data_IF_567005172205
#
_entry.id   IF_567005172205
#
_cell.length_a   1.000
_cell.length_b   1.000
_cell.length_c   1.000
_cell.angle_alpha   90.00
_cell.angle_beta   90.00
_cell.angle_gamma   90.00
#
_symmetry.space_group_name_H-M   'P 1'
#
loop_
_entity.id
_entity.type
_entity.pdbx_description
1 polymer ?
#
# COMPACT_ATOMS: atom_id res chain seq x y z
N UNK A 1 60.69 -20.93 -36.85
CA UNK A 1 59.04 -21.67 -36.45
C UNK A 1 58.53 -21.30 -34.79
N UNK A 2 59.38 -20.40 -34.16
CA UNK A 2 58.87 -19.50 -33.04
C UNK A 2 57.85 -18.82 -33.59
N UNK A 3 58.32 -18.31 -34.48
CA UNK A 3 57.95 -16.49 -34.95
C UNK A 3 55.90 -17.11 -35.69
N UNK A 4 55.89 -17.71 -35.67
CA UNK A 4 54.77 -17.67 -36.75
C UNK A 4 53.50 -18.39 -35.30
N UNK A 5 53.64 -19.44 -34.29
CA UNK A 5 52.97 -19.29 -33.27
C UNK A 5 52.50 -18.72 -32.58
N UNK A 6 53.54 -17.27 -32.01
CA UNK A 6 52.91 -16.19 -31.51
C UNK A 6 52.19 -15.44 -32.33
N UNK A 7 52.30 -15.50 -34.04
CA UNK A 7 51.77 -14.46 -34.71
C UNK A 7 50.03 -14.68 -34.71
N UNK A 8 50.18 -16.30 -35.00
CA UNK A 8 48.55 -16.47 -34.82
C UNK A 8 47.61 -17.06 -33.74
N UNK A 9 48.69 -17.23 -32.07
CA UNK A 9 47.79 -16.71 -31.21
C UNK A 9 47.75 -15.30 -30.63
N UNK A 10 48.44 -13.95 -31.44
CA UNK A 10 48.38 -12.75 -31.57
C UNK A 10 46.76 -12.72 -31.82
N UNK A 11 46.52 -13.06 -33.39
CA UNK A 11 45.37 -12.89 -34.22
C UNK A 11 44.40 -13.44 -33.16
N UNK A 12 44.04 -14.54 -32.86
CA UNK A 12 42.98 -15.19 -32.35
C UNK A 12 42.46 -14.82 -31.00
N UNK A 13 43.65 -13.91 -30.54
CA UNK A 13 43.38 -13.06 -28.91
C UNK A 13 42.80 -11.74 -29.40
N UNK A 14 42.86 -11.31 -30.70
CA UNK A 14 42.74 -10.53 -31.00
C UNK A 14 40.93 -10.09 -31.47
N UNK A 15 40.90 -11.01 -32.41
CA UNK A 15 39.58 -11.81 -32.77
C UNK A 15 38.56 -11.90 -31.68
N UNK A 16 39.08 -12.95 -30.75
CA UNK A 16 38.21 -12.93 -29.06
C UNK A 16 38.17 -12.15 -28.61
N UNK A 17 38.66 -10.76 -28.47
CA UNK A 17 38.52 -9.29 -27.42
C UNK A 17 37.55 -8.82 -28.26
N UNK A 18 37.24 -8.60 -30.30
CA UNK A 18 36.37 -7.98 -30.75
C UNK A 18 35.29 -8.54 -31.09
N UNK A 19 34.66 -9.76 -30.45
CA UNK A 19 33.88 -10.55 -30.48
C UNK A 19 33.09 -10.12 -29.09
N UNK A 20 34.27 -9.83 -27.90
CA UNK A 20 33.63 -10.26 -26.59
C UNK A 20 33.34 -8.17 -26.56
N UNK A 21 33.71 -7.29 -27.27
CA UNK A 21 33.48 -6.09 -27.41
C UNK A 21 31.81 -5.31 -28.53
N UNK A 22 31.60 -6.43 -29.08
CA UNK A 22 30.88 -6.63 -30.10
C UNK A 22 29.42 -7.11 -29.20
N UNK A 23 29.34 -8.02 -28.55
CA UNK A 23 28.75 -8.15 -27.66
C UNK A 23 28.01 -7.78 -26.43
N UNK A 24 28.93 -6.61 -25.99
CA UNK A 24 28.93 -5.42 -24.74
C UNK A 24 28.54 -4.25 -25.42
N UNK A 25 27.76 -4.43 -26.56
CA UNK A 25 27.33 -3.02 -27.24
C UNK A 25 26.65 -2.37 -25.99
N UNK A 26 26.94 -0.88 -26.21
CA UNK A 26 26.32 -0.13 -25.52
C UNK A 26 24.82 -0.36 -25.49
N UNK A 27 24.71 -0.43 -24.44
CA UNK A 27 22.79 -0.68 -24.11
C UNK A 27 21.95 0.55 -24.65
N UNK A 28 21.17 -0.17 -26.09
CA UNK A 28 20.54 1.21 -26.53
C UNK A 28 19.85 1.96 -25.25
N UNK A 29 19.80 3.25 -24.80
CA UNK A 29 19.40 4.40 -24.31
C UNK A 29 17.73 3.40 -24.60
N UNK A 30 16.85 2.86 -23.47
CA UNK A 30 15.85 2.48 -23.90
C UNK A 30 15.43 3.76 -23.69
N UNK A 31 14.62 4.66 -24.92
CA UNK A 31 13.92 6.04 -24.93
C UNK A 31 13.22 5.74 -24.07
N UNK A 32 13.12 6.57 -23.07
CA UNK A 32 11.87 6.45 -22.16
C UNK A 32 10.78 6.63 -22.88
N UNK A 33 10.08 5.38 -22.83
CA UNK A 33 8.31 5.79 -24.18
C UNK A 33 7.95 6.31 -23.19
N UNK A 34 6.89 7.95 -23.62
CA UNK A 34 6.22 8.50 -23.19
C UNK A 34 5.63 7.93 -21.99
N UNK A 35 6.19 8.30 -20.74
CA UNK A 35 5.85 7.59 -19.35
C UNK A 35 3.86 8.61 -18.88
N UNK A 36 3.06 7.90 -18.93
CA UNK A 36 1.90 8.18 -18.61
C UNK A 36 1.86 8.87 -17.27
N UNK A 37 1.79 10.29 -17.60
CA UNK A 37 1.70 11.36 -16.45
C UNK A 37 -0.08 11.53 -16.07
N UNK A 38 -1.27 11.11 -16.31
CA UNK A 38 -2.56 11.02 -16.54
C UNK A 38 -3.22 10.25 -17.09
N UNK A 39 -3.91 9.65 -17.21
CA UNK A 39 -5.19 9.03 -17.76
C UNK A 39 -5.01 7.48 -17.41
N UNK A 40 -4.85 6.47 -18.71
CA UNK A 40 -4.87 5.19 -18.33
C UNK A 40 -4.04 4.59 -19.10
N UNK A 41 -3.46 3.95 -18.46
CA UNK A 41 -2.19 2.46 -19.33
C UNK A 41 -2.71 1.34 -19.46
N UNK A 42 -2.97 1.28 -20.93
CA UNK A 42 -3.57 0.11 -21.85
C UNK A 42 -2.36 -1.18 -22.31
N UNK A 43 -1.32 -1.09 -21.62
CA UNK A 43 -0.11 -1.53 -22.58
C UNK A 43 0.59 -2.12 -20.80
N UNK A 44 2.31 -2.33 -21.33
CA UNK A 44 3.01 -2.59 -20.38
C UNK A 44 3.86 -1.39 -20.52
N UNK A 45 4.02 -1.18 -19.22
CA UNK A 45 4.78 0.74 -18.92
C UNK A 45 5.64 0.63 -17.85
N UNK A 46 6.66 1.17 -17.95
CA UNK A 46 7.76 1.16 -16.77
C UNK A 46 8.27 2.01 -16.15
N UNK A 47 7.97 2.83 -14.85
CA UNK A 47 8.17 3.64 -14.30
C UNK A 47 9.84 3.98 -13.41
N UNK A 48 10.49 5.09 -13.99
CA UNK A 48 11.88 4.30 -13.71
C UNK A 48 12.64 6.35 -13.24
N UNK A 49 13.36 5.80 -12.40
CA UNK A 49 13.97 7.82 -11.48
C UNK A 49 12.66 8.51 -11.05
N UNK A 50 12.87 10.00 -11.34
CA UNK A 50 11.33 10.94 -10.99
C UNK A 50 10.57 11.20 -12.18
N UNK A 51 9.26 10.65 -11.63
CA UNK A 51 8.10 10.54 -12.15
C UNK A 51 7.53 11.70 -11.69
N UNK A 52 6.84 12.79 -12.29
CA UNK A 52 5.84 13.23 -11.70
C UNK A 52 4.35 13.54 -12.55
N UNK A 53 3.30 12.98 -11.98
CA UNK A 53 2.01 12.80 -12.68
C UNK A 53 1.81 14.32 -12.46
N UNK A 54 0.43 14.39 -13.55
CA UNK A 54 -0.39 15.62 -13.74
C UNK A 54 -1.89 15.58 -13.47
N UNK A 55 -2.37 14.23 -13.16
CA UNK A 55 -3.45 13.69 -12.63
C UNK A 55 -3.55 12.31 -12.47
N UNK A 56 -5.00 11.98 -12.48
CA UNK A 56 -5.13 10.14 -11.85
C UNK A 56 -4.31 9.43 -12.84
N UNK A 57 -3.55 8.35 -12.66
CA UNK A 57 -3.62 7.20 -13.61
C UNK A 57 -4.14 6.09 -13.41
N UNK A 58 -4.52 5.39 -14.36
CA UNK A 58 -5.72 3.87 -14.15
C UNK A 58 -5.00 2.88 -14.93
N UNK A 59 -4.49 1.88 -14.18
CA UNK A 59 -3.84 0.75 -14.98
C UNK A 59 -5.16 -0.24 -15.30
N UNK A 60 -5.20 -0.29 -16.62
CA UNK A 60 -6.37 -1.03 -17.20
C UNK A 60 -6.25 -2.81 -16.95
N UNK A 61 -7.71 -3.19 -16.92
CA UNK A 61 -7.30 -4.32 -16.75
C UNK A 61 -6.52 -5.47 -17.92
N UNK A 62 -5.72 -6.31 -17.19
CA UNK A 62 -5.00 -6.50 -18.40
C UNK A 62 -3.65 -5.63 -18.32
N UNK A 63 -3.45 -4.49 -18.35
CA UNK A 63 -2.28 -3.93 -18.60
C UNK A 63 -1.33 -4.49 -17.29
N UNK A 64 -0.22 -3.57 -17.36
CA UNK A 64 1.18 -3.51 -16.40
C UNK A 64 1.72 -2.89 -15.89
N UNK A 65 1.71 -2.46 -15.20
CA UNK A 65 2.67 -1.12 -14.67
C UNK A 65 3.76 -1.62 -13.89
N UNK A 66 5.18 -1.52 -13.83
CA UNK A 66 6.03 -1.92 -13.65
C UNK A 66 6.95 -0.06 -13.13
N UNK A 67 7.08 -0.57 -11.64
CA UNK A 67 7.57 1.06 -11.06
C UNK A 67 8.89 0.12 -10.37
N UNK A 68 10.22 0.38 -11.19
CA UNK A 68 11.31 0.09 -10.46
C UNK A 68 11.80 0.51 -8.79
N UNK A 69 13.03 0.03 -8.00
CA UNK A 69 13.28 -0.24 -7.11
C UNK A 69 13.91 1.58 -7.18
N UNK A 70 14.09 2.49 -5.95
CA UNK A 70 14.40 3.87 -6.27
C UNK A 70 13.58 4.73 -7.08
N UNK A 71 12.28 4.37 -7.45
CA UNK A 71 11.77 5.47 -8.16
C UNK A 71 10.78 6.27 -7.29
N UNK A 72 11.17 7.45 -7.71
CA UNK A 72 10.22 8.52 -7.08
C UNK A 72 8.76 9.11 -7.64
N UNK A 73 7.93 9.03 -6.99
CA UNK A 73 6.31 9.22 -8.20
C UNK A 73 5.97 10.58 -6.85
N UNK A 74 5.61 11.91 -7.97
CA UNK A 74 5.30 13.37 -6.88
C UNK A 74 3.93 13.13 -7.63
N UNK A 75 3.06 13.28 -6.67
CA UNK A 75 1.70 13.20 -7.23
C UNK A 75 0.86 14.64 -6.60
N UNK A 76 0.24 15.66 -7.61
CA UNK A 76 -0.83 16.62 -7.58
C UNK A 76 -1.71 16.37 -6.31
N UNK A 77 -1.65 17.10 -5.67
CA UNK A 77 -3.31 17.52 -4.95
C UNK A 77 -4.36 16.68 -5.16
N UNK A 78 -5.07 16.08 -4.50
CA UNK A 78 -6.20 15.00 -5.01
C UNK A 78 -6.61 13.86 -6.35
N UNK A 79 -5.38 13.62 -6.29
CA UNK A 79 -4.84 12.69 -7.75
C UNK A 79 -4.43 11.35 -6.91
N UNK A 80 -5.11 9.72 -7.72
CA UNK A 80 -5.06 8.58 -7.04
C UNK A 80 -4.04 7.96 -8.38
N UNK A 81 -3.67 6.75 -7.58
CA UNK A 81 -3.64 5.83 -8.71
C UNK A 81 -4.22 4.07 -8.14
N UNK A 82 -5.41 4.35 -9.44
CA UNK A 82 -6.14 3.27 -9.83
C UNK A 82 -5.94 1.79 -10.59
N UNK A 83 -5.50 0.68 -9.55
CA UNK A 83 -4.66 -0.36 -10.04
C UNK A 83 -5.97 -1.55 -10.50
N UNK A 84 -6.39 -1.67 -12.27
CA UNK A 84 -7.39 -2.99 -12.05
C UNK A 84 -6.01 -3.86 -13.31
N UNK A 85 -5.14 -3.67 -13.91
CA UNK A 85 -4.54 -4.05 -14.45
C UNK A 85 -3.37 -4.92 -13.15
N UNK A 86 -1.99 -4.99 -13.50
CA UNK A 86 -0.66 -6.11 -12.86
C UNK A 86 0.14 -4.48 -12.73
N UNK A 87 0.15 -4.99 -11.29
CA UNK A 87 1.44 -3.93 -10.53
C UNK A 87 2.64 -4.77 -10.13
N UNK A 88 3.58 -4.40 -10.51
CA UNK A 88 5.03 -4.98 -10.27
C UNK A 88 6.04 -3.61 -9.51
N UNK A 89 5.92 -3.30 -8.42
CA UNK A 89 6.73 -2.32 -7.76
C UNK A 89 7.35 -2.79 -6.46
N UNK A 90 9.02 -2.17 -6.84
CA UNK A 90 9.86 -2.29 -5.78
C UNK A 90 10.45 -3.99 -5.65
N UNK A 91 10.21 -4.41 -6.84
CA UNK A 91 10.52 -6.21 -7.16
C UNK A 91 11.23 -6.46 -8.48
N UNK A 92 12.10 -7.72 -8.20
CA UNK A 92 13.11 -7.77 -9.27
C UNK A 92 12.57 -8.53 -10.13
N UNK A 93 11.15 -9.35 -10.21
CA UNK A 93 10.39 -9.92 -10.82
C UNK A 93 9.39 -9.87 -10.61
N UNK A 94 8.21 -9.84 -11.27
CA UNK A 94 6.38 -9.63 -10.82
C UNK A 94 5.98 -11.17 -10.78
N UNK A 95 5.44 -11.69 -9.64
CA UNK A 95 4.61 -12.98 -9.25
C UNK A 95 4.78 -13.22 -7.84
N UNK A 96 3.45 -13.90 -7.18
CA UNK A 96 3.45 -14.01 -6.04
C UNK A 96 4.62 -14.09 -4.82
N UNK A 97 5.92 -14.86 -5.83
CA UNK A 97 7.40 -14.42 -5.13
C UNK A 97 8.06 -13.71 -5.16
N UNK A 98 8.14 -12.78 -5.65
CA UNK A 98 8.74 -11.27 -6.04
C UNK A 98 9.46 -11.37 -4.82
N UNK A 99 10.28 -12.23 -4.15
CA UNK A 99 11.16 -12.02 -2.83
C UNK A 99 12.40 -11.68 -2.92
N UNK A 100 13.06 -11.39 -3.69
CA UNK A 100 13.97 -10.54 -4.50
C UNK A 100 13.98 -9.02 -5.03
N UNK A 101 13.85 -8.08 -3.93
CA UNK A 101 13.66 -6.54 -3.84
C UNK A 101 14.91 -6.11 -3.31
N UNK A 102 15.22 -4.92 -4.02
CA UNK A 102 16.78 -4.13 -3.37
C UNK A 102 16.50 -3.22 -2.29
N UNK A 103 17.14 -2.89 -1.65
CA UNK A 103 17.03 -2.15 -0.74
C UNK A 103 16.75 -0.90 -0.98
N UNK A 104 16.51 -0.38 -2.18
CA UNK A 104 15.80 0.92 -2.53
C UNK A 104 14.51 1.18 -2.45
N UNK A 105 13.80 1.37 -1.31
CA UNK A 105 12.76 1.73 -1.65
C UNK A 105 12.18 2.80 -3.00
N UNK A 106 11.13 2.12 -3.29
CA UNK A 106 9.81 3.50 -4.22
C UNK A 106 9.46 4.22 -3.13
N UNK A 107 9.47 5.67 -3.59
CA UNK A 107 8.76 6.93 -2.96
C UNK A 107 7.32 7.49 -3.39
N UNK A 108 6.31 7.59 -2.86
CA UNK A 108 5.08 7.78 -3.72
C UNK A 108 4.86 9.22 -2.62
N UNK A 109 5.16 10.61 -3.33
CA UNK A 109 4.59 11.76 -2.33
C UNK A 109 3.60 12.43 -3.02
N UNK A 110 2.47 12.76 -2.33
CA UNK A 110 1.65 13.82 -2.35
C UNK A 110 1.83 15.02 -2.15
N UNK A 111 1.83 15.96 -2.72
CA UNK A 111 2.24 17.46 -2.71
C UNK A 111 1.12 17.69 -1.74
N UNK A 112 1.55 18.69 -0.42
CA UNK A 112 0.89 19.65 0.07
C UNK A 112 -0.06 20.37 -0.89
N UNK A 113 -1.52 20.72 -0.11
CA UNK A 113 -1.86 21.61 -0.96
C UNK A 113 -1.21 22.92 -0.17
N UNK A 114 -1.50 23.95 -1.02
CA UNK A 114 -0.93 25.36 -1.12
C UNK A 114 -1.99 25.53 0.24
N UNK A 115 -1.58 26.32 1.32
CA UNK A 115 -2.06 26.41 2.19
C UNK A 115 -3.17 27.32 2.17
N UNK A 116 -2.92 28.15 1.17
CA UNK A 116 -3.81 29.31 0.49
C UNK A 116 -4.98 29.20 0.23
N UNK A 117 -5.95 27.67 0.32
CA UNK A 117 -6.93 27.46 -0.12
C UNK A 117 -7.37 25.99 0.42
N UNK A 118 -7.14 25.43 1.98
CA UNK A 118 -7.10 24.41 2.43
C UNK A 118 -7.95 24.75 3.68
N UNK A 119 -9.37 25.21 2.92
CA UNK A 119 -10.47 24.58 3.90
C UNK A 119 -11.16 23.40 3.12
N UNK A 120 -10.42 22.44 3.24
CA UNK A 120 -10.45 21.62 2.61
C UNK A 120 -10.92 20.16 4.03
N UNK A 121 -12.67 20.53 3.71
CA UNK A 121 -13.30 19.20 4.39
C UNK A 121 -13.36 18.27 3.28
N UNK A 122 -12.57 17.36 3.70
CA UNK A 122 -13.02 15.98 2.37
C UNK A 122 -14.52 15.47 2.73
N UNK A 123 -15.52 16.26 3.80
CA UNK A 123 -16.87 15.87 4.36
C UNK A 123 -17.75 16.89 4.42
N UNK A 124 -18.99 16.80 3.53
CA UNK A 124 -19.66 17.52 4.21
C UNK A 124 -20.90 17.00 4.95
N UNK A 125 -21.68 17.74 6.00
CA UNK A 125 -22.66 17.16 6.56
C UNK A 125 -23.89 17.53 5.47
N UNK A 126 -25.03 16.33 5.34
CA UNK A 126 -26.36 16.60 4.75
C UNK A 126 -26.94 17.04 5.72
N UNK A 127 -28.50 17.43 4.94
CA UNK A 127 -29.22 17.94 5.70
C UNK A 127 -30.14 16.71 6.80
N UNK A 128 -29.85 16.46 7.98
CA UNK A 128 -30.94 15.36 8.93
C UNK A 128 -29.30 14.40 9.38
N UNK A 129 -28.38 15.70 9.51
CA UNK A 129 -27.21 14.69 10.28
C UNK A 129 -26.22 13.09 9.21
N UNK A 130 -26.86 13.19 7.99
CA UNK A 130 -26.16 12.73 6.69
C UNK A 130 -25.30 13.37 6.77
N UNK A 131 -23.80 12.35 6.29
CA UNK A 131 -22.65 12.74 5.91
C UNK A 131 -22.68 13.06 4.27
N UNK A 132 -23.09 14.38 3.71
CA UNK A 132 -23.10 14.55 2.22
C UNK A 132 -21.46 14.69 2.04
N UNK A 133 -20.82 14.22 1.04
CA UNK A 133 -19.31 14.07 0.41
C UNK A 133 -19.40 15.15 -0.65
N UNK A 134 -18.78 16.20 -0.02
CA UNK A 134 -18.05 17.25 -0.86
C UNK A 134 -16.55 16.98 -1.21
N UNK A 135 -16.45 17.00 -2.59
CA UNK A 135 -15.48 16.14 -3.67
C UNK A 135 -14.89 17.81 -3.49
N UNK A 136 -14.22 17.89 -2.78
CA UNK A 136 -12.86 18.67 -2.84
C UNK A 136 -11.61 18.43 -3.95
N UNK A 137 -10.97 18.91 -4.14
CA UNK A 137 -10.31 18.84 -4.50
C UNK A 137 -8.57 17.98 -4.05
N UNK A 138 -8.87 17.85 -2.49
CA UNK A 138 -7.92 17.51 -2.06
C UNK A 138 -7.93 16.26 -1.35
N UNK A 139 -9.73 15.79 -1.30
CA UNK A 139 -9.68 14.52 -1.39
C UNK A 139 -9.62 13.80 -2.36
N UNK A 140 -8.87 12.41 -2.33
CA UNK A 140 -8.86 11.23 -3.39
C UNK A 140 -7.36 10.83 -3.76
N UNK A 141 -5.96 11.18 -2.29
CA UNK A 141 -4.71 11.10 -2.53
C UNK A 141 -4.65 9.76 -2.22
N UNK A 142 -3.64 8.88 -3.08
CA UNK A 142 -3.55 7.21 -2.67
C UNK A 142 -3.72 6.73 -3.39
N UNK A 143 -3.75 5.19 -3.46
CA UNK A 143 -3.84 3.99 -4.20
C UNK A 143 -5.04 2.80 -3.82
N UNK A 144 -5.60 2.50 -5.14
CA UNK A 144 -6.64 1.46 -5.05
C UNK A 144 -5.91 0.34 -5.91
N UNK A 145 -6.28 -1.03 -4.96
CA UNK A 145 -5.91 -2.22 -5.77
C UNK A 145 -7.16 -2.90 -6.28
N UNK A 146 -7.44 -3.20 -6.98
CA UNK A 146 -8.72 -3.77 -7.51
C UNK A 146 -8.83 -5.42 -7.61
N UNK A 147 -9.89 -5.83 -7.46
CA UNK A 147 -10.07 -7.61 -7.50
C UNK A 147 -9.64 -7.86 -8.83
N UNK A 148 -9.93 -7.25 -9.74
CA UNK A 148 -9.52 -7.31 -11.14
C UNK A 148 -7.64 -7.72 -11.66
N UNK A 149 -6.90 -7.72 -10.58
CA UNK A 149 -5.62 -7.65 -10.31
C UNK A 149 -5.35 -8.90 -10.45
N UNK A 150 -4.25 -9.67 -11.50
CA UNK A 150 -3.75 -10.66 -11.57
C UNK A 150 -2.71 -11.02 -10.41
N UNK A 151 -2.61 -11.79 -9.38
CA UNK A 151 -1.68 -11.51 -8.42
C UNK A 151 -0.75 -12.51 -8.88
N UNK A 152 -0.68 -13.50 -9.47
CA UNK A 152 0.71 -13.79 -10.17
C UNK A 152 1.32 -13.35 -10.99
N UNK A 153 0.93 -12.13 -11.25
CA UNK A 153 1.83 -11.16 -12.28
C UNK A 153 2.10 -9.79 -11.05
N UNK A 154 1.75 -9.85 -10.16
CA UNK A 154 1.86 -8.41 -9.60
C UNK A 154 2.62 -8.90 -8.66
N UNK A 155 3.13 -8.09 -7.39
CA UNK A 155 4.08 -8.11 -6.58
C UNK A 155 4.37 -6.71 -6.17
N UNK A 156 4.45 -6.47 -4.70
CA UNK A 156 4.79 -5.00 -4.29
C UNK A 156 5.85 -5.14 -2.92
N UNK A 157 6.75 -4.59 -2.62
CA UNK A 157 7.52 -4.53 -1.87
C UNK A 157 8.16 -3.28 -1.99
N UNK A 158 8.90 -2.43 -0.32
CA UNK A 158 9.64 -1.40 -0.01
C UNK A 158 9.10 -0.39 -0.87
N UNK A 159 7.32 0.10 -0.50
CA UNK A 159 7.11 1.01 -1.04
C UNK A 159 6.43 2.32 0.19
N UNK A 160 6.89 3.42 -0.02
CA UNK A 160 7.01 4.52 0.71
C UNK A 160 6.01 5.57 0.01
N UNK A 161 5.04 5.49 1.30
CA UNK A 161 3.67 6.19 1.16
C UNK A 161 3.98 7.72 2.23
N UNK A 162 4.17 9.10 1.14
CA UNK A 162 4.50 9.62 2.26
C UNK A 162 3.11 10.90 1.89
N UNK A 163 2.42 11.94 2.67
CA UNK A 163 2.07 13.14 2.47
C UNK A 163 0.66 12.75 2.36
N UNK A 164 0.20 11.37 2.28
CA UNK A 164 -1.30 11.66 1.36
C UNK A 164 -2.89 11.56 2.25
N UNK A 165 -3.63 12.22 2.00
CA UNK A 165 -5.03 12.41 2.65
C UNK A 165 -6.17 11.75 2.95
N UNK A 166 -5.49 10.54 1.69
CA UNK A 166 -6.61 9.03 1.64
C UNK A 166 -7.75 9.46 0.36
N UNK A 167 -8.02 8.34 -0.12
CA UNK A 167 -9.30 8.33 -1.11
C UNK A 167 -10.70 7.99 -0.13
N UNK A 168 -11.52 8.78 -0.25
CA UNK A 168 -13.10 8.03 0.15
C UNK A 168 -13.56 7.22 -0.45
N UNK A 169 -13.64 5.93 0.46
CA UNK A 169 -14.42 4.41 -0.25
C UNK A 169 -15.29 4.63 0.84
N UNK A 170 -16.68 3.85 -0.60
CA UNK A 170 -18.14 3.49 0.53
C UNK A 170 -18.33 2.19 0.65
N UNK A 171 -18.24 1.67 1.69
CA UNK A 171 -18.04 0.70 2.69
C UNK A 171 -19.73 0.03 2.80
N UNK A 172 -19.98 -1.10 1.95
CA UNK A 172 -20.95 -1.62 1.76
C UNK A 172 -21.54 -2.32 2.49
N UNK A 173 -20.56 -3.12 3.27
CA UNK A 173 -21.21 -3.88 4.49
C UNK A 173 -21.84 -2.47 6.21
N UNK A 174 -21.12 -1.35 5.82
CA UNK A 174 -21.61 -0.92 6.90
C UNK A 174 -22.19 0.73 6.54
N UNK A 175 -22.44 1.10 5.38
CA UNK A 175 -22.88 1.77 4.56
C UNK A 175 -22.82 3.15 4.99
N UNK A 176 -21.55 3.35 4.74
CA UNK A 176 -21.16 4.79 5.05
C UNK A 176 -19.47 4.97 4.67
N UNK A 177 -18.96 5.73 4.29
CA UNK A 177 -17.72 5.73 3.91
C UNK A 177 -16.24 5.87 4.85
N UNK A 178 -15.46 5.41 4.11
CA UNK A 178 -13.83 5.40 5.17
C UNK A 178 -12.83 6.06 4.19
N UNK A 179 -12.06 6.69 4.60
CA UNK A 179 -10.70 6.59 4.14
C UNK A 179 -9.47 6.11 4.36
N UNK A 180 -8.79 5.60 2.72
CA UNK A 180 -8.00 5.01 3.07
C UNK A 180 -6.82 5.49 1.97
N UNK A 181 -5.24 5.59 2.15
CA UNK A 181 -4.13 5.86 1.37
C UNK A 181 -4.06 4.55 0.34
N UNK A 182 -3.64 3.13 0.89
CA UNK A 182 -3.85 2.21 0.08
C UNK A 182 -5.27 1.29 0.35
N UNK A 183 -6.62 1.59 -0.58
CA UNK A 183 -7.33 0.30 -0.54
C UNK A 183 -7.53 -0.56 -1.96
N UNK A 184 -7.60 -1.60 -1.07
CA UNK A 184 -7.58 -3.01 -1.21
C UNK A 184 -8.66 -3.42 -1.39
N UNK A 185 -9.56 -3.06 -2.92
CA UNK A 185 -10.99 -3.32 -3.07
C UNK A 185 -11.23 -4.75 -3.88
N UNK A 186 -11.23 -5.74 -2.79
CA UNK A 186 -11.17 -7.34 -3.17
C UNK A 186 -9.99 -8.11 -3.70
N UNK A 187 -8.95 -6.71 -3.37
CA UNK A 187 -7.60 -7.05 -3.94
C UNK A 187 -6.86 -8.00 -3.08
N UNK A 188 -5.94 -9.10 -3.14
CA UNK A 188 -5.65 -9.94 -1.82
C UNK A 188 -3.93 -10.48 -2.35
N UNK A 189 -3.54 -8.83 -2.29
CA UNK A 189 -1.80 -9.23 -2.49
C UNK A 189 -1.42 -9.53 -1.21
N UNK A 190 0.44 -9.49 -1.66
CA UNK A 190 1.25 -9.81 -0.28
C UNK A 190 2.03 -8.36 -0.51
N UNK A 191 1.60 -7.79 0.61
CA UNK A 191 2.40 -6.42 1.04
C UNK A 191 3.63 -6.25 1.58
N UNK A 192 4.89 -5.75 1.03
CA UNK A 192 5.96 -6.59 1.82
C UNK A 192 6.42 -5.01 2.10
N UNK A 193 7.05 -4.33 3.29
CA UNK A 193 7.97 -3.80 3.64
C UNK A 193 7.83 -2.58 3.19
N UNK A 194 5.72 -2.40 3.47
CA UNK A 194 4.83 -0.79 3.24
C UNK A 194 5.48 0.21 4.62
N UNK A 195 5.72 1.63 3.61
CA UNK A 195 6.13 2.16 5.28
C UNK A 195 4.91 3.42 5.06
N UNK A 196 4.26 3.61 5.88
CA UNK A 196 3.63 4.99 5.68
C UNK A 196 3.68 6.13 6.76
N UNK A 197 4.19 7.51 6.42
CA UNK A 197 4.59 8.66 6.91
C UNK A 197 3.51 9.92 6.54
N UNK A 198 3.65 10.62 7.42
CA UNK A 198 2.92 11.51 7.23
C UNK A 198 1.42 11.26 6.93
N UNK A 199 0.58 10.40 6.78
CA UNK A 199 -0.85 9.99 6.94
C UNK A 199 -1.42 10.94 7.17
N UNK A 200 -2.51 11.56 6.67
CA UNK A 200 -4.05 12.20 7.45
C UNK A 200 -4.95 11.37 8.27
N UNK A 201 -5.21 9.73 7.20
CA UNK A 201 -6.16 9.02 7.41
C UNK A 201 -5.75 8.04 7.46
N UNK A 202 -5.96 6.56 7.33
CA UNK A 202 -6.12 5.07 6.86
C UNK A 202 -5.01 4.76 6.47
N UNK A 203 -3.71 4.11 6.99
CA UNK A 203 -3.25 3.84 5.75
C UNK A 203 -3.14 2.65 4.95
N UNK A 204 -4.02 1.79 5.51
CA UNK A 204 -4.33 0.60 4.65
C UNK A 204 -6.45 0.47 5.21
N UNK A 205 -6.76 0.78 3.87
CA UNK A 205 -8.27 -0.06 4.10
C UNK A 205 -8.74 -1.17 3.05
N UNK A 206 -8.60 -2.27 3.53
CA UNK A 206 -9.11 -3.96 3.22
C UNK A 206 -10.73 -3.73 3.31
N UNK A 207 -11.33 -3.86 1.65
CA UNK A 207 -12.87 -4.26 1.41
C UNK A 207 -13.10 -5.24 0.88
N UNK A 208 -14.25 -5.61 0.61
CA UNK A 208 -15.06 -6.40 -0.58
C UNK A 208 -14.09 -7.80 -0.35
N UNK A 209 -13.97 -8.52 0.92
CA UNK A 209 -13.45 -10.00 0.41
C UNK A 209 -11.82 -9.30 0.82
N UNK A 210 -11.15 -8.77 0.28
CA UNK A 210 -9.79 -8.61 0.53
C UNK A 210 -9.30 -9.11 1.45
N UNK A 211 -8.25 -10.14 1.04
CA UNK A 211 -7.30 -10.93 2.07
C UNK A 211 -6.21 -10.92 1.67
N UNK A 212 -5.18 -9.79 2.41
CA UNK A 212 -3.95 -9.65 1.90
C UNK A 212 -3.20 -10.13 2.87
N UNK A 213 -1.85 -10.47 2.48
CA UNK A 213 -0.73 -10.38 3.84
C UNK A 213 -0.39 -9.49 3.98
N UNK A 214 -0.08 -9.24 5.06
CA UNK A 214 1.26 -8.28 5.37
C UNK A 214 1.91 -9.11 6.37
N UNK A 215 3.52 -8.46 5.50
CA UNK A 215 4.99 -8.76 6.32
C UNK A 215 6.00 -7.71 5.96
N UNK A 216 6.46 -7.28 7.24
CA UNK A 216 7.17 -6.46 7.70
C UNK A 216 6.16 -5.10 7.50
N UNK A 217 6.71 -4.14 7.36
CA UNK A 217 6.32 -2.63 7.41
C UNK A 217 6.17 -1.96 8.85
N UNK A 218 5.90 -0.53 8.27
CA UNK A 218 5.22 0.50 9.69
C UNK A 218 3.45 1.25 8.92
N UNK A 219 3.14 1.04 9.08
CA UNK A 219 1.66 1.82 9.63
C UNK A 219 1.27 2.31 10.41
N UNK A 220 1.63 3.68 10.27
CA UNK A 220 0.88 4.13 11.07
C UNK A 220 -1.05 5.20 10.88
N UNK A 221 -1.35 4.89 11.39
CA UNK A 221 -2.22 5.99 11.49
C UNK A 221 -2.40 7.43 11.75
N UNK A 222 -2.65 7.91 10.43
CA UNK A 222 -3.18 9.43 10.11
C UNK A 222 -4.18 10.00 11.43
N UNK A 223 -3.06 11.35 11.99
CA UNK A 223 -3.77 11.98 13.25
C UNK A 223 -4.64 13.59 12.39
N UNK A 224 -5.82 13.73 12.35
CA UNK A 224 -6.44 14.82 12.00
C UNK A 224 -7.17 14.92 13.32
N UNK A 225 -6.79 15.91 14.06
CA UNK A 225 -6.84 16.52 15.60
C UNK A 225 -8.79 17.99 15.59
N UNK A 226 -8.64 17.64 13.97
CA UNK A 226 -9.80 18.83 14.08
C UNK A 226 -11.31 18.05 13.35
N UNK A 227 -10.67 16.79 12.38
CA UNK A 227 -11.79 16.19 12.02
C UNK A 227 -11.98 14.86 12.51
N UNK A 228 -13.63 14.15 12.63
CA UNK A 228 -14.14 13.19 13.55
C UNK A 228 -13.30 11.86 12.47
N UNK A 229 -12.36 12.58 11.78
CA UNK A 229 -12.11 11.09 10.75
C UNK A 229 -10.91 10.23 11.64
N UNK A 230 -11.13 9.56 12.31
CA UNK A 230 -10.30 9.25 12.86
C UNK A 230 -9.23 8.14 12.07
N UNK A 231 -8.52 8.38 11.96
CA UNK A 231 -7.03 7.23 10.87
C UNK A 231 -6.78 6.11 11.72
N UNK A 232 -7.32 4.76 11.16
CA UNK A 232 -6.25 3.66 11.70
C UNK A 232 -5.39 3.54 11.13
N UNK A 233 -3.97 2.35 11.27
CA UNK A 233 -3.34 2.06 10.74
C UNK A 233 -3.59 1.34 9.33
N UNK A 234 -4.77 0.31 9.80
CA UNK A 234 -5.31 -0.80 9.54
C UNK A 234 -7.08 -0.78 9.55
N UNK A 235 -7.58 -0.59 8.63
CA UNK A 235 -9.39 -0.86 8.76
C UNK A 235 -9.54 -2.11 7.91
N UNK A 236 -10.31 -2.90 8.44
CA UNK A 236 -10.81 -4.11 7.45
C UNK A 236 -12.21 -4.81 7.75
N UNK A 237 -12.58 -4.39 6.26
CA UNK A 237 -14.16 -4.73 6.23
C UNK A 237 -14.53 -6.30 5.68
N UNK A 238 -14.93 -7.42 6.06
CA UNK A 238 -14.78 -9.00 5.50
C UNK A 238 -13.42 -8.81 5.20
N UNK A 239 -13.65 -10.40 4.71
CA UNK A 239 -12.35 -10.94 4.29
C UNK A 239 -12.09 -12.32 4.92
N UNK A 240 -10.69 -12.47 5.60
CA UNK A 240 -10.40 -13.79 6.49
C UNK A 240 -11.29 -14.76 6.87
N UNK A 241 -10.84 -16.02 6.53
CA UNK A 241 -11.87 -16.98 7.55
C UNK A 241 -10.85 -17.68 8.24
N UNK A 242 -11.73 -18.40 9.03
CA UNK A 242 -10.54 -19.37 9.35
C UNK A 242 -9.17 -20.28 8.86
N UNK A 243 -10.05 -20.49 7.59
CA UNK A 243 -9.43 -21.76 6.76
C UNK A 243 -7.84 -20.64 5.61
N UNK A 244 -8.76 -19.52 5.98
CA UNK A 244 -7.63 -18.32 5.10
C UNK A 244 -7.46 -17.02 5.61
N UNK A 245 -6.80 -17.33 6.88
CA UNK A 245 -7.00 -15.75 7.16
C UNK A 245 -6.28 -14.41 6.88
N UNK A 246 -6.73 -13.20 7.10
CA UNK A 246 -6.06 -12.30 6.80
C UNK A 246 -4.14 -12.41 8.29
N UNK A 247 -3.37 -12.05 7.19
CA UNK A 247 -1.88 -12.55 7.79
C UNK A 247 -1.50 -11.09 8.01
N UNK A 248 -0.72 -10.73 9.16
CA UNK A 248 0.08 -9.92 9.57
C UNK A 248 1.40 -10.37 10.07
N UNK A 249 2.58 -10.43 9.78
CA UNK A 249 3.60 -10.78 10.41
C UNK A 249 4.74 -9.79 10.25
N UNK A 250 5.23 -10.21 11.37
CA UNK A 250 6.85 -9.07 11.45
C UNK A 250 6.37 -7.40 11.11
N UNK A 251 5.33 -6.91 11.48
CA UNK A 251 4.46 -5.79 11.12
C UNK A 251 4.47 -4.69 12.03
N UNK A 252 4.35 -3.43 12.26
CA UNK A 252 4.80 -2.64 12.90
C UNK A 252 3.35 -1.33 12.68
N UNK A 253 2.54 -1.19 13.97
CA UNK A 253 1.40 -0.61 13.41
C UNK A 253 1.45 0.70 15.00
N UNK A 254 1.04 1.69 14.24
CA UNK A 254 0.99 3.10 15.43
C UNK A 254 -0.22 4.04 14.81
N UNK A 255 -0.94 3.96 15.80
CA UNK A 255 -1.75 4.97 16.00
C UNK A 255 -1.44 6.19 17.17
N UNK A 256 -1.56 7.73 16.95
CA UNK A 256 -0.74 8.57 17.61
C UNK A 256 -1.95 9.00 18.63
N UNK A 257 -2.98 8.73 18.56
CA UNK A 257 -4.29 9.58 19.42
C UNK A 257 -4.57 8.73 20.05
N UNK A 258 -4.34 10.75 20.80
CA UNK A 258 -4.55 10.04 22.59
C UNK A 258 -5.84 10.61 23.12
N UNK A 259 -7.14 9.97 23.28
CA UNK A 259 -7.96 9.86 24.48
C UNK A 259 -9.05 8.76 24.19
N UNK A 260 -8.84 7.74 25.35
CA UNK A 260 -9.42 7.26 26.04
C UNK A 260 -11.21 7.29 25.69
N UNK A 261 -11.31 8.52 25.21
CA UNK A 261 -12.67 8.65 25.61
C UNK A 261 -14.02 8.33 24.35
N UNK A 262 -13.83 7.83 23.72
CA UNK A 262 -14.73 7.25 22.76
C UNK A 262 -14.78 5.92 22.59
N UNK A 263 -16.06 5.21 22.55
CA UNK A 263 -16.82 3.84 22.76
C UNK A 263 -16.54 3.14 21.58
N UNK A 264 -16.58 4.03 20.73
CA UNK A 264 -17.11 3.73 19.08
C UNK A 264 -15.92 2.88 18.37
N UNK A 265 -14.43 2.40 19.13
CA UNK A 265 -13.23 1.52 18.21
C UNK A 265 -12.70 2.73 16.96
N UNK A 266 -13.24 3.88 17.24
CA UNK A 266 -12.50 4.53 16.07
C UNK A 266 -11.18 5.01 16.41
N UNK A 267 -10.56 4.62 17.07
CA UNK A 267 -8.82 4.79 17.22
C UNK A 267 -8.00 4.20 17.39
N UNK A 268 -8.37 2.60 17.16
CA UNK A 268 -7.87 1.68 17.38
C UNK A 268 -6.75 1.61 16.38
N UNK A 269 -5.00 0.70 16.19
CA UNK A 269 -4.36 0.82 15.25
C UNK A 269 -4.83 -0.73 14.20
N UNK A 270 -5.68 -1.37 14.68
CA UNK A 270 -6.17 -2.14 13.82
C UNK A 270 -7.65 -2.29 14.10
N UNK A 271 -8.57 -1.78 12.72
CA UNK A 271 -10.06 -2.09 13.62
C UNK A 271 -10.22 -3.05 12.13
N UNK A 272 -11.11 -4.21 12.94
CA UNK A 272 -11.50 -5.52 11.93
C UNK A 272 -13.18 -5.48 12.02
N UNK A 273 -13.82 -5.51 11.27
CA UNK A 273 -15.07 -6.00 10.97
C UNK A 273 -15.33 -7.41 10.38
N UNK A 274 -16.36 -8.17 10.71
CA UNK A 274 -16.83 -9.71 10.00
C UNK A 274 -15.34 -10.23 8.92
N UNK A 275 -14.06 -10.66 9.65
CA UNK A 275 -13.33 -10.81 9.18
C UNK A 275 -12.42 -11.93 10.13
N UNK A 276 -11.73 -12.86 9.76
CA UNK A 276 -10.86 -13.45 10.41
C UNK A 276 -8.88 -13.11 9.92
N UNK A 277 -8.45 -12.61 11.63
CA UNK A 277 -6.75 -11.98 11.31
C UNK A 277 -6.29 -13.31 11.86
N UNK A 278 -4.93 -13.00 11.62
CA UNK A 278 -3.56 -13.70 12.35
C UNK A 278 -2.51 -12.89 12.38
N UNK A 279 -2.31 -12.75 12.89
CA UNK A 279 -0.98 -11.09 13.92
C UNK A 279 0.28 -12.54 14.42
N UNK A 280 1.34 -12.70 13.79
CA UNK A 280 2.16 -13.13 14.06
C UNK A 280 3.97 -11.88 14.30
N UNK A 281 4.47 -12.15 15.66
CA UNK A 281 5.68 -11.37 15.67
C UNK A 281 5.57 -9.88 15.26
N UNK A 282 4.73 -9.03 15.56
CA UNK A 282 4.19 -7.61 15.45
C UNK A 282 4.38 -6.65 16.69
N UNK A 283 4.45 -5.18 16.30
CA UNK A 283 4.40 -4.58 17.12
C UNK A 283 2.75 -3.85 17.25
N UNK A 284 2.03 -3.15 18.08
CA UNK A 284 0.82 -2.72 18.19
C UNK A 284 1.52 -1.43 18.97
N UNK A 285 1.49 -0.30 18.59
CA UNK A 285 1.82 0.98 19.53
C UNK A 285 0.38 2.02 19.30
N UNK A 286 -0.14 1.85 20.11
CA UNK A 286 -1.31 3.20 19.92
C UNK A 286 -1.44 4.28 21.23
N UNK A 287 -2.19 5.32 21.37
CA UNK A 287 -2.35 5.93 22.20
C UNK A 287 -3.65 5.79 23.12
N UNK A 288 -4.64 5.04 22.10
CA UNK A 288 -5.90 4.62 22.38
C UNK A 288 -5.68 3.15 22.45
N UNK A 289 -6.41 2.45 21.50
CA UNK A 289 -7.05 0.73 21.29
C UNK A 289 -5.77 0.21 20.56
N UNK A 290 -4.99 -0.93 21.03
CA UNK A 290 -4.23 -1.46 19.94
C UNK A 290 -5.37 -2.52 18.98
N UNK A 291 -6.04 -3.07 18.95
CA UNK A 291 -7.31 -3.80 18.41
C UNK A 291 -8.36 -3.53 18.52
N UNK A 292 -9.24 -3.28 17.67
CA UNK A 292 -10.92 -2.76 17.92
C UNK A 292 -11.42 -4.17 17.05
N UNK A 293 -12.23 -4.98 17.41
CA UNK A 293 -12.49 -6.12 16.46
C UNK A 293 -14.09 -6.42 16.97
N UNK A 294 -14.89 -6.59 15.35
CA UNK A 294 -16.37 -6.52 15.43
C UNK A 294 -17.22 -7.69 14.85
N UNK A 295 -17.59 -8.62 15.58
CA UNK A 295 -17.94 -9.87 14.46
C UNK A 295 -16.93 -10.75 13.71
N UNK A 296 -15.56 -10.42 14.52
CA UNK A 296 -14.78 -11.20 14.26
C UNK A 296 -13.80 -11.78 14.65
N UNK A 297 -13.06 -12.76 14.13
CA UNK A 297 -11.82 -13.90 15.61
C UNK A 297 -10.62 -13.64 14.98
N UNK A 298 -9.61 -13.84 15.64
CA UNK A 298 -8.27 -13.37 15.28
C UNK A 298 -7.78 -14.48 16.57
N UNK A 299 -6.39 -14.70 15.85
CA UNK A 299 -4.96 -15.35 16.78
C UNK A 299 -3.93 -13.99 16.97
N UNK A 300 -3.62 -13.44 17.83
CA UNK A 300 -2.38 -12.75 18.21
C UNK A 300 -1.44 -14.02 18.45
N UNK A 301 0.02 -13.71 18.15
CA UNK A 301 1.50 -14.93 18.84
C UNK A 301 2.39 -13.81 18.76
N UNK A 302 2.91 -14.24 19.47
CA UNK A 302 4.49 -13.26 19.83
C UNK A 302 4.70 -11.69 19.16
N UNK A 303 3.27 -11.14 19.87
CA UNK A 303 3.04 -9.93 19.35
C UNK A 303 3.90 -8.73 20.57
N UNK A 304 3.99 -8.10 20.57
CA UNK A 304 3.87 -6.70 21.69
C UNK A 304 2.74 -5.48 21.51
N UNK A 305 2.18 -5.40 22.50
CA UNK A 305 0.89 -4.48 22.34
C UNK A 305 1.26 -3.88 23.65
N UNK A 306 1.48 -1.95 23.48
CA UNK A 306 1.93 -0.79 24.30
C UNK A 306 1.05 0.17 23.74
N UNK A 307 -0.11 0.18 24.25
CA UNK A 307 -1.30 1.19 24.25
C UNK A 307 -1.82 1.76 25.86
N UNK A 308 -2.20 3.11 25.64
CA UNK A 308 -2.72 3.63 27.17
C UNK A 308 -4.21 3.20 27.50
N UNK A 309 -4.83 2.82 26.50
CA UNK A 309 -6.20 2.57 26.88
C UNK A 309 -6.64 0.78 27.14
N UNK A 310 -7.07 0.46 26.04
CA UNK A 310 -7.52 -1.16 25.82
C UNK A 310 -6.64 -1.76 24.64
N UNK A 311 -5.71 -2.81 25.16
CA UNK A 311 -5.16 -3.77 24.18
C UNK A 311 -5.97 -4.36 22.64
N UNK A 312 -7.18 -5.16 23.32
CA UNK A 312 -8.40 -5.53 22.50
C UNK A 312 -9.22 -5.22 23.11
N UNK A 313 -10.35 -4.33 22.25
CA UNK A 313 -11.53 -4.45 22.27
C UNK A 313 -12.44 -5.05 21.43
N UNK A 314 -13.22 -6.18 22.33
CA UNK A 314 -13.43 -7.15 21.40
C UNK A 314 -15.22 -6.92 21.56
N UNK A 315 -15.84 -6.24 20.29
CA UNK A 315 -17.21 -6.23 20.25
C UNK A 315 -17.89 -7.28 19.36
N UNK A 316 -18.36 -8.20 20.47
CA UNK A 316 -19.19 -9.03 18.93
C UNK A 316 -20.40 -9.63 20.04
N UNK A 317 -21.37 -9.85 19.15
CA UNK A 317 -22.62 -10.52 19.32
C UNK A 317 -22.70 -11.94 19.14
N UNK A 318 -21.57 -12.72 18.57
CA UNK A 318 -21.19 -13.67 18.56
C UNK A 318 -19.97 -13.81 19.16
N UNK A 319 -19.72 -14.32 20.58
CA UNK A 319 -18.38 -14.51 21.04
C UNK A 319 -18.01 -16.30 20.32
N UNK A 320 -17.36 -15.82 19.32
CA UNK A 320 -16.30 -16.74 18.39
C UNK A 320 -15.78 -17.11 19.64
N UNK A 321 -15.23 -18.75 20.21
CA UNK A 321 -14.55 -19.13 20.91
C UNK A 321 -13.24 -19.64 20.16
N UNK A 322 -12.38 -18.78 20.16
CA UNK A 322 -11.17 -19.31 20.01
C UNK A 322 -10.28 -17.81 19.75
N UNK A 323 -10.08 -17.35 20.47
CA UNK A 323 -9.00 -15.92 20.84
C UNK A 323 -7.97 -16.13 21.57
N UNK A 324 -6.88 -16.89 20.79
CA UNK A 324 -5.53 -17.36 21.58
C UNK A 324 -4.56 -15.98 21.55
N UNK A 325 -4.37 -15.85 23.16
CA UNK A 325 -3.87 -14.52 23.91
C UNK A 325 -2.22 -15.47 24.06
N UNK A 326 -1.07 -14.99 23.60
CA UNK A 326 0.28 -15.48 23.86
C UNK A 326 0.95 -14.36 24.63
#
# INVERSE_FOLDING_TARGET
MQSDRARSQFLVLLMLTSVLVALVGPASPVMAANETTSGIITGTEVWTGTHVLTGDVAVAAGAKLIIQPGTTITFPNGTSLDVRGNLCAGVSSCGANGNAGTATPITLTWLEPSQSNATGECYGLGSGNSKIWIRDSSCGEGMILRDTMDLSQSGMRHIHFEGAWGIPFYIQLEFEYRFGVLILDGASPTLREMVFNDINTTSVLATNLAQPRFIGGEYIAGNDDESDVTGQAVQIYGGGTPISPMVFEDAQFTSTNNGCGRRDGGRAAIWASQTFIEIDDSVVASGDFGFSIRNSAGKITNSEISVTCNGIDVNSLKAVANTEYN
#
